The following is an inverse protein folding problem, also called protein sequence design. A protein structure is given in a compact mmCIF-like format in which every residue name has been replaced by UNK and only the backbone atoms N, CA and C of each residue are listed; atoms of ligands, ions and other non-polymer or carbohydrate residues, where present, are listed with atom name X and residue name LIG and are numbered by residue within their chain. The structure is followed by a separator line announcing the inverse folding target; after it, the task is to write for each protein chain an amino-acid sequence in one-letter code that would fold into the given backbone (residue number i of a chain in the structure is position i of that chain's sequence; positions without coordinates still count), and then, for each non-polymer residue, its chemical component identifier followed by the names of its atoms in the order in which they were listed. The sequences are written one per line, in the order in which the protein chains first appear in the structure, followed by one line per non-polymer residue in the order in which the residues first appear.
data_IF_194158904815
#
_entry.id   IF_194158904815
#
_cell.length_a   1.000
_cell.length_b   1.000
_cell.length_c   1.000
_cell.angle_alpha   90.00
_cell.angle_beta   90.00
_cell.angle_gamma   90.00
#
_symmetry.space_group_name_H-M   'P 1'
#
loop_
_entity.id
_entity.type
_entity.pdbx_description
1 polymer ?
#
# COMPACT_ATOMS: atom_id res chain seq x y z
N UNK A 1 4.99 16.25 3.65
CA UNK A 1 5.47 14.90 3.68
C UNK A 1 6.53 14.00 3.84
N UNK A 2 6.02 12.84 4.95
CA UNK A 2 6.09 11.51 3.96
C UNK A 2 4.39 11.42 3.66
N UNK A 3 3.95 10.71 3.06
CA UNK A 3 2.02 10.45 2.41
C UNK A 3 2.19 8.81 2.88
N UNK A 4 1.48 8.70 3.94
CA UNK A 4 1.41 6.91 3.80
C UNK A 4 0.55 6.34 3.55
N UNK A 5 0.53 5.08 3.46
CA UNK A 5 -0.74 4.13 3.05
C UNK A 5 -1.29 3.96 4.80
N UNK A 6 -2.59 4.04 4.75
CA UNK A 6 -3.52 3.50 5.46
C UNK A 6 -4.62 2.44 5.15
N UNK A 7 -5.01 1.68 6.22
CA UNK A 7 -5.50 0.18 6.25
C UNK A 7 -6.34 0.96 7.00
N UNK A 8 -8.28 0.24 6.76
CA UNK A 8 -8.88 0.06 7.31
C UNK A 8 -9.85 -0.80 6.59
N UNK A 9 -10.69 -1.90 7.93
CA UNK A 9 -11.28 -2.97 7.82
C UNK A 9 -12.91 -2.94 8.27
N UNK A 10 -13.80 -3.65 8.33
CA UNK A 10 -14.93 -3.88 8.53
C UNK A 10 -15.41 -5.34 8.28
N UNK A 11 -16.12 -6.04 9.20
CA UNK A 11 -16.12 -7.15 8.70
C UNK A 11 -18.46 -7.26 9.49
N UNK A 12 -18.88 -6.18 9.26
CA UNK A 12 -20.07 -6.36 9.76
C UNK A 12 -20.95 -5.30 8.54
N UNK A 13 -21.17 -5.68 7.40
CA UNK A 13 -21.32 -4.96 6.34
C UNK A 13 -21.12 -3.55 6.24
N UNK A 14 -20.09 -2.61 6.82
CA UNK A 14 -19.33 -1.23 6.93
C UNK A 14 -20.41 -0.72 7.45
N UNK A 15 -20.86 -1.36 8.62
CA UNK A 15 -21.46 -0.33 9.62
C UNK A 15 -20.27 -0.07 11.08
N UNK A 16 -19.79 -0.65 11.16
CA UNK A 16 -18.13 -0.32 11.54
C UNK A 16 -17.41 -0.13 10.76
N UNK A 17 -15.84 0.99 11.00
CA UNK A 17 -14.35 0.45 10.68
C UNK A 17 -13.97 0.20 11.43
N UNK A 18 -12.87 -0.14 11.49
CA UNK A 18 -11.55 0.12 12.52
C UNK A 18 -11.13 1.40 12.45
N UNK A 19 -10.25 1.97 13.74
CA UNK A 19 -9.35 2.91 13.22
C UNK A 19 -8.27 3.03 12.00
N UNK A 20 -7.84 3.91 11.12
CA UNK A 20 -6.97 3.60 10.61
C UNK A 20 -5.70 3.43 10.99
N UNK A 21 -5.10 2.33 10.50
CA UNK A 21 -3.46 2.09 10.87
C UNK A 21 -2.50 2.49 9.60
N UNK A 22 -1.60 3.24 9.66
CA UNK A 22 -0.49 3.19 9.40
C UNK A 22 0.47 2.04 8.98
N UNK A 23 0.31 1.15 7.91
CA UNK A 23 0.95 0.48 7.85
C UNK A 23 2.62 0.16 6.95
N UNK A 24 3.22 1.36 6.35
CA UNK A 24 4.23 1.14 6.10
C UNK A 24 4.45 2.91 6.36
N UNK A 25 6.49 2.73 6.62
CA UNK A 25 7.02 3.75 7.20
C UNK A 25 7.57 4.54 5.75
N UNK A 26 6.92 5.31 5.26
CA UNK A 26 7.75 5.72 3.80
C UNK A 26 8.83 6.98 3.92
N UNK A 27 9.78 7.01 3.24
CA UNK A 27 10.64 8.21 3.32
C UNK A 27 10.48 8.88 2.37
N UNK A 28 8.80 8.55 1.06
CA UNK A 28 8.70 9.16 0.50
C UNK A 28 7.20 9.49 -0.19
N UNK A 29 6.52 10.07 -1.00
CA UNK A 29 5.11 10.14 -1.04
C UNK A 29 4.80 8.54 -1.43
N UNK A 30 3.84 8.33 -1.17
CA UNK A 30 3.37 6.73 -1.47
C UNK A 30 2.17 7.00 -2.29
N UNK A 31 1.62 6.62 -3.75
CA UNK A 31 0.46 6.49 -4.43
C UNK A 31 -0.12 5.80 -4.83
N UNK A 32 -1.32 5.67 -5.65
CA UNK A 32 -1.86 4.42 -5.62
C UNK A 32 -1.60 3.20 -5.65
N UNK A 33 -2.31 2.82 -4.17
CA UNK A 33 -2.60 1.93 -3.16
C UNK A 33 -3.59 1.36 -4.13
N UNK A 34 -3.69 -0.17 -3.79
CA UNK A 34 -4.41 -1.08 -4.29
C UNK A 34 -4.56 -2.48 -3.43
N UNK A 35 -5.47 -3.13 -3.21
CA UNK A 35 -5.86 -4.07 -2.24
C UNK A 35 -6.17 -5.03 -2.88
N UNK A 36 -5.76 -6.38 -2.83
CA UNK A 36 -6.92 -7.92 -2.50
C UNK A 36 -6.78 -8.82 -1.75
N UNK A 37 -7.92 -10.01 -1.29
CA UNK A 37 -7.68 -10.80 -0.49
C UNK A 37 -7.63 -12.00 -1.49
N UNK A 38 -7.06 -13.11 -1.06
CA UNK A 38 -6.60 -14.31 -1.21
C UNK A 38 -7.93 -15.48 -0.93
N UNK A 39 -7.70 -16.39 -1.59
CA UNK A 39 -8.52 -17.37 -1.11
C UNK A 39 -8.49 -18.07 0.45
N UNK A 40 -7.24 -17.60 0.76
CA UNK A 40 -7.01 -17.86 2.03
C UNK A 40 -7.33 -16.91 3.30
N UNK A 41 -7.42 -15.81 2.59
CA UNK A 41 -8.13 -14.65 3.69
C UNK A 41 -6.70 -13.85 3.89
N UNK A 42 -5.64 -14.29 3.50
CA UNK A 42 -4.39 -12.96 3.00
C UNK A 42 -5.37 -11.81 2.51
N UNK A 43 -4.95 -11.00 3.35
CA UNK A 43 -5.10 -8.99 2.22
C UNK A 43 -3.64 -8.91 1.65
N UNK A 44 -3.96 -7.87 0.77
CA UNK A 44 -2.41 -8.36 -0.04
C UNK A 44 -2.45 -6.47 0.02
N UNK A 45 -1.33 -5.82 -0.43
CA UNK A 45 -1.01 -4.01 -0.53
C UNK A 45 -0.09 -3.74 -1.19
N UNK A 46 -0.06 -3.11 -2.16
CA UNK A 46 0.95 -2.85 -2.99
C UNK A 46 0.48 -0.88 -2.89
N UNK A 47 1.37 -0.59 -2.91
CA UNK A 47 1.54 1.14 -3.49
C UNK A 47 2.58 1.06 -4.53
N UNK A 48 3.24 2.42 -4.93
CA UNK A 48 3.88 3.34 -5.79
C UNK A 48 4.69 4.18 -4.92
N UNK A 49 5.65 4.22 -4.74
CA UNK A 49 6.78 5.03 -3.80
C UNK A 49 7.27 6.08 -5.12
N UNK A 50 7.23 7.54 -5.11
CA UNK A 50 7.35 8.48 -5.95
C UNK A 50 8.26 9.34 -5.61
N UNK A 51 8.95 10.13 -6.46
CA UNK A 51 10.72 10.83 -6.20
C UNK A 51 9.74 12.11 -5.56
N UNK A 52 10.53 12.54 -4.82
CA UNK A 52 10.21 14.08 -4.65
C UNK A 52 10.28 15.19 -5.39
N UNK A 53 10.99 15.07 -6.43
CA UNK A 53 11.23 15.81 -7.34
C UNK A 53 10.01 15.61 -9.14
N UNK A 54 9.90 16.80 -9.59
CA UNK A 54 8.76 16.63 -10.76
C UNK A 54 9.94 15.91 -11.45
N UNK A 55 9.71 15.26 -11.82
CA UNK A 55 7.63 15.20 -12.48
C UNK A 55 6.96 14.07 -12.17
N UNK A 56 7.89 13.89 -10.17
CA UNK A 56 6.92 12.88 -9.53
C UNK A 56 6.54 11.70 -9.43
N UNK A 57 7.77 10.99 -10.68
CA UNK A 57 7.69 9.17 -10.88
C UNK A 57 7.25 8.53 -10.09
N UNK A 58 6.92 7.56 -10.21
CA UNK A 58 7.14 6.54 -9.73
C UNK A 58 8.44 5.80 -9.82
N UNK A 59 8.98 5.15 -8.47
CA UNK A 59 10.19 4.53 -8.69
C UNK A 59 10.42 3.00 -8.23
N UNK A 60 9.73 2.81 -7.32
CA UNK A 60 9.22 1.39 -7.14
C UNK A 60 8.02 1.09 -6.56
N UNK A 61 7.41 -0.14 -6.63
CA UNK A 61 6.66 -0.72 -5.51
C UNK A 61 6.22 -1.22 -4.25
N UNK A 62 5.95 -0.76 -3.48
CA UNK A 62 6.03 -1.47 -2.43
C UNK A 62 5.16 -2.46 -2.07
N UNK A 63 5.29 -3.35 -1.06
CA UNK A 63 4.23 -4.31 -0.69
C UNK A 63 4.16 -4.53 1.00
N UNK A 64 2.46 -4.52 0.73
CA UNK A 64 2.45 -5.38 2.45
C UNK A 64 1.62 -6.61 2.42
N UNK A 65 1.72 -7.83 3.61
CA UNK A 65 0.62 -8.69 3.70
C UNK A 65 0.41 -8.87 5.03
N UNK A 66 -1.28 -9.37 5.03
CA UNK A 66 -1.54 -9.54 6.47
C UNK A 66 -2.33 -10.98 6.57
N UNK A 67 -2.24 -11.86 7.54
CA UNK A 67 -2.88 -13.06 7.38
C UNK A 67 -3.77 -13.16 8.31
N UNK A 68 -4.26 -12.14 9.05
CA UNK A 68 -5.02 -11.59 10.22
C UNK A 68 -5.76 -10.58 10.06
N UNK A 69 -6.19 -10.38 8.88
CA UNK A 69 -7.57 -9.28 8.80
C UNK A 69 -6.97 -8.43 8.83
N UNK A 70 -5.63 -7.47 8.68
CA UNK A 70 -5.17 -6.42 8.54
C UNK A 70 -4.50 -5.63 10.41
N UNK A 71 -4.59 -6.91 10.87
CA UNK A 71 -3.92 -6.65 12.19
C UNK A 71 -2.67 -6.52 13.05
N UNK A 72 -1.88 -7.02 12.03
CA UNK A 72 -0.34 -7.31 11.76
C UNK A 72 -0.11 -6.95 10.22
N UNK A 73 1.09 -6.60 10.21
CA UNK A 73 1.81 -6.18 8.45
C UNK A 73 2.87 -6.87 8.23
N UNK A 74 3.48 -7.49 7.10
CA UNK A 74 4.70 -7.86 6.69
C UNK A 74 5.00 -7.26 5.71
N UNK A 75 6.15 -6.40 5.61
CA UNK A 75 6.07 -5.18 4.88
C UNK A 75 7.14 -4.84 4.37
N UNK A 76 7.42 -4.51 2.99
CA UNK A 76 8.25 -4.47 2.05
C UNK A 76 8.88 -3.59 1.29
N UNK A 77 8.69 -2.39 1.56
CA UNK A 77 8.73 -0.76 1.01
C UNK A 77 9.15 -0.78 -0.15
N UNK A 78 10.02 -1.48 -0.69
CA UNK A 78 10.27 -1.53 -2.13
C UNK A 78 10.49 -2.97 -2.25
N UNK A 79 9.21 -3.73 -2.77
CA UNK A 79 9.21 -5.11 -3.08
C UNK A 79 9.83 -5.02 -4.76
N UNK A 80 9.85 -3.65 -5.58
CA UNK A 80 10.15 -4.06 -6.80
C UNK A 80 10.90 -2.26 -7.58
N UNK A 81 12.07 -1.90 -7.53
CA UNK A 81 12.45 -0.73 -8.01
C UNK A 81 11.82 -0.55 -9.80
N UNK A 82 11.05 0.40 -10.27
CA UNK A 82 10.68 1.04 -11.38
C UNK A 82 11.52 2.52 -11.71
N UNK A 83 11.19 2.39 -12.91
CA UNK A 83 11.77 4.53 -13.45
C UNK A 83 9.98 4.78 -13.51
N UNK A 84 8.89 5.05 -13.28
CA UNK A 84 7.67 4.73 -13.77
C UNK A 84 6.87 3.91 -14.73
N UNK A 85 5.51 4.03 -14.42
CA UNK A 85 4.57 3.37 -15.33
C UNK A 85 5.00 3.59 -16.58
N UNK A 86 5.69 3.37 -17.60
CA UNK A 86 5.95 3.71 -18.96
C UNK A 86 4.77 2.82 -19.70
N UNK A 87 3.68 2.33 -19.44
CA UNK A 87 2.35 1.97 -19.92
C UNK A 87 1.99 3.06 -20.98
N UNK A 88 2.28 2.48 -21.91
CA UNK A 88 1.35 3.30 -23.20
C UNK A 88 0.01 2.35 -22.96
N UNK A 89 -1.18 3.47 -22.78
CA UNK A 89 -2.34 3.39 -23.13
C UNK A 89 -3.13 2.79 -24.48
#
# INVERSE_FOLDING_TARGET
PPFPVFFTSTNDGAANWITPQQINNPVQRSAGGDVVVDDEGTVHVCWAGVTSVSPFTEIFVGYAASTDGGDNWSVTENAFAMNGIQGIL
#
